data_IF_081882052161
#
_entry.id   IF_081882052161
#
_cell.length_a   1.000
_cell.length_b   1.000
_cell.length_c   1.000
_cell.angle_alpha   90.00
_cell.angle_beta   90.00
_cell.angle_gamma   90.00
#
_symmetry.space_group_name_H-M   'P 1'
#
loop_
_entity.id
_entity.type
_entity.pdbx_description
1 polymer ?
#
# COMPACT_ATOMS: atom_id res chain seq x y z
N UNK A 1 -12.84 14.66 -30.08
CA UNK A 1 -11.42 14.81 -30.85
C UNK A 1 -10.49 14.56 -30.04
N UNK A 2 -10.26 15.85 -29.21
CA UNK A 2 -9.04 15.52 -28.24
C UNK A 2 -9.19 14.41 -27.10
N UNK A 3 -10.32 13.94 -26.62
CA UNK A 3 -10.36 12.95 -26.38
C UNK A 3 -9.98 11.40 -26.67
N UNK A 4 -10.46 11.83 -27.76
CA UNK A 4 -10.26 10.27 -28.63
C UNK A 4 -8.62 9.79 -28.64
N UNK A 5 -7.99 10.94 -28.85
CA UNK A 5 -6.39 11.28 -28.77
C UNK A 5 -5.84 10.60 -27.43
N UNK A 6 -6.52 10.97 -26.16
CA UNK A 6 -6.04 10.89 -25.18
C UNK A 6 -5.77 9.69 -24.65
N UNK A 7 -7.38 8.85 -25.36
CA UNK A 7 -7.60 7.34 -25.63
C UNK A 7 -6.28 6.29 -26.13
N UNK A 8 -5.71 7.28 -27.77
CA UNK A 8 -4.95 6.85 -28.51
C UNK A 8 -3.87 6.00 -27.55
N UNK A 9 -3.40 7.37 -26.97
CA UNK A 9 -1.85 7.47 -26.21
C UNK A 9 -2.09 6.33 -25.46
N UNK A 10 -3.50 6.48 -24.43
CA UNK A 10 -3.50 5.05 -22.96
C UNK A 10 -3.29 4.47 -23.38
N UNK A 11 -4.25 3.52 -24.79
CA UNK A 11 -3.75 2.10 -25.59
C UNK A 11 -2.93 1.81 -25.92
N UNK A 12 -1.94 2.73 -26.71
CA UNK A 12 -0.77 2.17 -27.41
C UNK A 12 0.24 1.90 -25.57
N UNK A 13 -0.21 2.33 -25.16
CA UNK A 13 0.92 1.84 -23.92
C UNK A 13 0.03 0.83 -22.94
N UNK A 14 -0.99 0.16 -23.33
CA UNK A 14 -1.26 -1.05 -22.63
C UNK A 14 -2.86 -0.68 -21.38
N UNK A 15 -2.78 0.76 -21.46
CA UNK A 15 -3.77 0.95 -20.47
C UNK A 15 -5.27 0.60 -20.90
N UNK A 16 -6.16 -0.10 -19.92
CA UNK A 16 -7.14 -0.12 -20.13
C UNK A 16 -8.04 0.38 -20.43
N UNK A 17 -8.99 0.76 -21.54
CA UNK A 17 -9.63 2.20 -21.97
C UNK A 17 -11.25 1.57 -22.17
N UNK A 18 -11.33 0.62 -21.70
CA UNK A 18 -12.79 -0.29 -22.51
C UNK A 18 -13.84 0.34 -21.53
N UNK A 19 -13.67 0.63 -20.37
CA UNK A 19 -14.60 1.52 -19.62
C UNK A 19 -14.68 2.60 -19.06
N UNK A 20 -13.97 3.67 -20.07
CA UNK A 20 -13.70 4.88 -19.61
C UNK A 20 -14.74 6.04 -19.95
N UNK A 21 -15.77 6.29 -19.34
CA UNK A 21 -16.56 7.63 -20.15
C UNK A 21 -16.26 8.56 -20.28
N UNK A 22 -15.90 8.94 -20.84
CA UNK A 22 -14.87 10.35 -21.92
C UNK A 22 -15.31 11.45 -21.78
N UNK A 23 -16.91 11.22 -21.81
CA UNK A 23 -17.79 12.75 -21.13
C UNK A 23 -17.79 12.78 -19.57
N UNK A 24 -17.51 11.81 -18.83
CA UNK A 24 -16.76 12.16 -17.45
C UNK A 24 -15.83 13.00 -17.38
N UNK A 25 -15.31 14.31 -16.70
CA UNK A 25 -14.24 14.77 -16.64
C UNK A 25 -13.37 13.74 -15.52
N UNK A 26 -13.97 13.30 -14.13
CA UNK A 26 -13.64 12.99 -13.50
C UNK A 26 -12.48 11.34 -14.19
N UNK A 27 -13.11 10.57 -14.96
CA UNK A 27 -12.48 9.69 -15.56
C UNK A 27 -11.63 9.04 -16.08
N UNK A 28 -11.41 10.66 -16.97
CA UNK A 28 -10.00 11.31 -17.56
C UNK A 28 -9.30 11.52 -16.96
N UNK A 29 -9.17 12.10 -15.77
CA UNK A 29 -8.42 12.37 -14.40
C UNK A 29 -7.73 11.16 -14.35
N UNK A 30 -8.60 10.47 -13.51
CA UNK A 30 -8.37 9.22 -12.91
C UNK A 30 -7.42 8.32 -13.83
N UNK A 31 -7.39 8.36 -15.68
CA UNK A 31 -6.55 7.97 -16.29
C UNK A 31 -5.48 8.81 -16.29
N UNK A 32 -5.24 9.66 -16.68
CA UNK A 32 -3.96 10.61 -16.53
C UNK A 32 -2.94 10.56 -15.04
N UNK A 33 -4.05 10.08 -14.37
CA UNK A 33 -2.99 10.28 -12.74
C UNK A 33 -2.09 8.81 -13.17
N UNK A 34 -2.78 8.22 -13.49
CA UNK A 34 -1.84 6.67 -13.99
C UNK A 34 -0.36 6.69 -15.23
N UNK A 35 -0.73 7.75 -15.85
CA UNK A 35 0.21 7.93 -16.97
C UNK A 35 1.78 7.90 -16.35
N UNK A 36 2.50 7.24 -17.37
CA UNK A 36 3.99 7.06 -16.84
C UNK A 36 4.51 8.22 -17.34
N UNK A 37 5.66 8.79 -17.15
CA UNK A 37 6.78 9.79 -18.25
C UNK A 37 6.54 9.93 -19.41
N UNK A 38 6.84 8.37 -20.03
CA UNK A 38 6.54 8.35 -21.52
C UNK A 38 5.09 8.40 -21.51
N UNK A 39 3.76 8.23 -21.05
CA UNK A 39 3.00 8.30 -21.59
C UNK A 39 2.34 10.01 -21.59
N UNK A 40 3.10 10.63 -20.62
CA UNK A 40 2.87 12.16 -20.52
C UNK A 40 3.88 13.23 -21.69
N UNK A 41 5.11 12.47 -21.96
CA UNK A 41 5.71 12.83 -23.42
C UNK A 41 5.10 12.36 -24.67
N UNK A 42 4.14 11.35 -24.92
CA UNK A 42 3.45 11.46 -26.33
C UNK A 42 2.16 12.07 -26.44
N UNK A 43 1.54 12.55 -25.03
CA UNK A 43 0.66 12.95 -24.78
C UNK A 43 1.14 15.12 -25.34
N UNK A 44 2.43 14.98 -24.99
CA UNK A 44 2.75 16.89 -25.23
C UNK A 44 3.36 16.22 -26.70
N UNK A 45 3.70 15.79 -27.17
CA UNK A 45 3.98 15.40 -28.51
C UNK A 45 2.70 15.02 -29.55
N UNK A 46 1.52 14.56 -29.19
CA UNK A 46 0.27 14.89 -29.79
C UNK A 46 -0.32 16.14 -29.67
N UNK A 47 -0.32 16.76 -28.68
CA UNK A 47 -0.47 18.27 -28.54
C UNK A 47 0.01 19.21 -28.35
N UNK A 48 1.26 19.58 -29.39
CA UNK A 48 2.41 20.84 -29.43
C UNK A 48 1.70 21.68 -28.76
N UNK A 49 0.56 22.59 -29.45
CA UNK A 49 0.23 24.02 -28.65
C UNK A 49 0.18 24.29 -27.05
N UNK A 50 -0.20 22.83 -26.39
CA UNK A 50 -0.42 22.84 -25.00
C UNK A 50 0.47 22.22 -24.24
N UNK A 51 1.84 21.93 -25.11
CA UNK A 51 2.67 20.58 -24.38
C UNK A 51 3.42 21.49 -23.47
N UNK A 52 3.40 22.43 -23.20
CA UNK A 52 4.27 23.59 -22.27
C UNK A 52 3.41 22.98 -20.63
N UNK A 53 2.03 23.55 -21.09
CA UNK A 53 1.01 23.16 -19.96
C UNK A 53 0.86 21.65 -19.45
N UNK A 54 0.49 20.50 -20.41
CA UNK A 54 1.15 18.96 -20.24
C UNK A 54 2.01 18.94 -19.55
N UNK A 55 3.21 19.52 -19.67
CA UNK A 55 4.40 18.81 -19.23
C UNK A 55 4.73 19.68 -17.59
N UNK A 56 3.86 20.77 -17.30
CA UNK A 56 3.87 21.46 -16.01
C UNK A 56 3.10 20.40 -15.20
N UNK A 57 1.95 20.18 -15.59
CA UNK A 57 0.89 19.24 -14.92
C UNK A 57 1.54 18.21 -14.74
N UNK A 58 2.10 17.08 -15.52
CA UNK A 58 2.53 15.82 -15.27
C UNK A 58 3.78 16.26 -14.01
N UNK A 59 4.77 17.10 -14.23
CA UNK A 59 5.89 17.89 -13.19
C UNK A 59 5.29 17.56 -11.80
N UNK A 60 4.25 18.16 -11.75
CA UNK A 60 3.28 18.34 -10.15
C UNK A 60 2.88 17.42 -10.21
N UNK A 61 2.32 16.29 -10.55
CA UNK A 61 1.84 14.77 -10.32
C UNK A 61 2.73 14.10 -9.95
N UNK A 62 3.68 14.06 -10.86
CA UNK A 62 4.98 13.21 -10.71
C UNK A 62 5.50 13.92 -8.68
N UNK A 63 5.73 14.92 -8.62
CA UNK A 63 6.23 15.30 -7.21
C UNK A 63 5.50 14.63 -6.25
N UNK A 64 3.89 15.04 -6.62
CA UNK A 64 2.90 14.82 -5.45
C UNK A 64 2.82 13.34 -5.12
N UNK A 65 3.08 12.52 -6.55
CA UNK A 65 3.18 10.92 -6.35
C UNK A 65 4.42 10.50 -6.04
N UNK A 66 5.95 11.18 -5.62
CA UNK A 66 6.91 10.56 -5.35
C UNK A 66 7.38 10.87 -3.98
N UNK A 67 7.68 9.37 -3.83
CA UNK A 67 8.39 9.62 -1.95
C UNK A 67 9.26 8.62 -2.41
N UNK A 68 10.32 9.31 -1.52
CA UNK A 68 11.75 8.89 -1.55
C UNK A 68 12.06 8.38 -3.23
N UNK A 69 11.51 8.74 -4.07
CA UNK A 69 11.52 8.11 -5.30
C UNK A 69 11.14 6.96 -5.85
N UNK A 70 10.00 6.68 -5.46
CA UNK A 70 8.78 5.11 -5.29
C UNK A 70 8.02 6.42 -5.61
N UNK A 71 7.06 5.72 -7.08
CA UNK A 71 5.64 6.40 -7.09
C UNK A 71 4.56 6.09 -6.58
N UNK A 72 3.68 6.60 -5.78
CA UNK A 72 2.80 6.21 -4.68
C UNK A 72 1.64 5.55 -5.12
N UNK A 73 1.44 6.03 -6.53
CA UNK A 73 -0.09 5.74 -7.15
C UNK A 73 0.28 4.26 -8.10
N UNK A 74 1.44 3.68 -8.07
CA UNK A 74 1.45 2.66 -8.79
C UNK A 74 1.72 1.39 -7.89
N UNK A 75 1.10 0.44 -8.43
CA UNK A 75 1.25 -0.67 -7.55
C UNK A 75 3.19 -1.27 -7.39
N UNK A 76 3.54 -1.84 -6.51
CA UNK A 76 4.64 -2.14 -6.50
C UNK A 76 5.58 -3.46 -7.45
N UNK A 77 4.49 -4.46 -7.91
CA UNK A 77 4.38 -5.42 -8.88
C UNK A 77 3.87 -4.83 -10.16
N UNK A 78 4.98 -4.47 -11.15
CA UNK A 78 4.77 -4.34 -12.36
C UNK A 78 5.06 -5.80 -13.26
N UNK A 79 5.81 -6.66 -12.92
CA UNK A 79 6.03 -7.41 -13.26
C UNK A 79 7.09 -8.25 -13.09
N UNK A 80 7.53 -9.98 -13.03
CA UNK A 80 8.30 -10.30 -12.41
C UNK A 80 10.39 -9.50 -12.95
N UNK A 81 9.93 -9.23 -14.22
CA UNK A 81 11.36 -8.30 -14.90
C UNK A 81 11.68 -7.25 -13.90
N UNK A 82 11.09 -6.49 -13.38
CA UNK A 82 11.28 -5.19 -13.10
C UNK A 82 10.91 -4.89 -11.80
N UNK A 83 12.05 -5.49 -11.45
CA UNK A 83 12.28 -5.27 -9.90
C UNK A 83 12.72 -3.69 -9.47
N UNK A 84 12.03 -2.91 -8.32
CA UNK A 84 12.22 -1.66 -8.31
C UNK A 84 12.16 -1.33 -6.41
N UNK A 85 12.66 -0.42 -6.47
CA UNK A 85 12.64 -0.03 -5.12
C UNK A 85 11.50 0.21 -4.30
N UNK A 86 10.28 -0.23 -5.02
CA UNK A 86 9.06 -0.17 -4.52
C UNK A 86 8.54 -1.34 -3.81
N UNK A 87 9.60 -2.44 -4.20
CA UNK A 87 9.66 -3.86 -4.09
C UNK A 87 9.66 -4.13 -2.16
N UNK A 88 10.65 -3.38 -1.45
CA UNK A 88 11.22 -2.99 -0.29
C UNK A 88 9.62 -2.98 0.62
N UNK A 89 8.38 -2.25 -0.17
CA UNK A 89 7.49 -1.77 0.53
C UNK A 89 6.50 -3.36 1.20
N UNK A 90 6.18 -4.04 0.41
CA UNK A 90 5.39 -5.21 0.65
C UNK A 90 6.11 -6.12 1.62
N UNK A 91 7.73 -6.11 1.70
CA UNK A 91 8.49 -6.96 2.40
C UNK A 91 8.41 -6.43 3.68
N UNK A 92 8.85 -4.85 3.52
CA UNK A 92 8.96 -4.02 5.34
C UNK A 92 7.36 -4.46 5.99
N UNK A 93 6.24 -4.52 5.02
CA UNK A 93 5.15 -4.60 5.92
C UNK A 93 4.77 -5.92 6.28
N UNK A 94 5.37 -7.07 5.25
CA UNK A 94 5.38 -8.19 6.02
C UNK A 94 6.22 -8.79 7.05
N UNK A 95 7.65 -7.75 7.22
CA UNK A 95 8.52 -7.98 8.14
C UNK A 95 7.74 -7.01 9.65
N UNK A 96 7.30 -5.71 9.36
CA UNK A 96 6.34 -5.56 10.52
C UNK A 96 5.09 -6.14 11.14
N UNK A 97 4.56 -6.89 9.91
CA UNK A 97 2.92 -7.20 10.44
C UNK A 97 3.49 -8.60 11.24
N UNK A 98 4.43 -9.08 10.35
CA UNK A 98 5.45 -10.90 11.53
C UNK A 98 5.68 -10.59 12.73
N UNK A 99 6.29 -9.56 12.88
CA UNK A 99 7.44 -8.60 14.15
C UNK A 99 6.30 -8.02 15.19
N UNK A 100 5.01 -7.75 14.56
CA UNK A 100 4.06 -7.62 15.52
C UNK A 100 3.20 -8.86 16.44
N UNK A 101 2.72 -9.67 15.12
CA UNK A 101 1.96 -11.01 15.43
C UNK A 101 3.20 -11.73 16.76
N UNK A 102 4.01 -11.73 16.15
CA UNK A 102 5.54 -12.03 17.59
C UNK A 102 5.06 -11.58 18.66
N UNK A 103 5.07 -10.44 18.46
CA UNK A 103 5.08 -10.00 20.56
C UNK A 103 3.45 -10.10 20.78
N UNK A 104 2.21 -9.92 20.01
CA UNK A 104 1.46 -9.71 20.74
C UNK A 104 1.00 -11.52 20.77
N UNK A 105 1.41 -12.99 20.46
CA UNK A 105 1.64 -14.27 20.48
C UNK A 105 2.28 -14.60 22.11
N UNK A 106 3.25 -13.92 22.25
CA UNK A 106 3.86 -13.73 23.43
C UNK A 106 3.30 -13.72 24.66
N UNK A 107 2.21 -12.14 24.07
CA UNK A 107 1.40 -12.04 25.41
C UNK A 107 0.05 -12.55 25.63
N UNK A 108 -0.33 -13.30 24.31
CA UNK A 108 -1.67 -13.65 24.44
C UNK A 108 -1.85 -15.56 24.33
N UNK A 109 -1.11 -15.74 25.52
CA UNK A 109 -1.09 -17.55 25.48
C UNK A 109 -2.45 -17.97 25.56
N UNK A 110 -3.02 -18.03 24.13
CA UNK A 110 -4.28 -18.88 23.68
C UNK A 110 -3.87 -20.14 23.92
N UNK A 111 -4.69 -21.05 24.63
CA UNK A 111 -4.51 -21.67 24.76
C UNK A 111 -5.09 -22.90 23.94
N UNK A 112 -3.82 -23.32 22.88
CA UNK A 112 -4.24 -23.85 21.69
C UNK A 112 -5.46 -25.27 21.58
N UNK A 113 -5.94 -25.70 22.89
CA UNK A 113 -6.99 -26.96 23.40
C UNK A 113 -8.17 -25.93 23.55
N UNK A 114 -8.30 -25.01 23.69
CA UNK A 114 -9.38 -24.11 24.23
C UNK A 114 -10.59 -23.96 22.79
N UNK A 115 -11.49 -24.11 23.14
CA UNK A 115 -12.78 -24.15 21.75
C UNK A 115 -12.76 -23.50 20.75
N UNK A 116 -12.01 -22.86 19.41
CA UNK A 116 -11.95 -21.98 18.62
C UNK A 116 -10.49 -21.36 18.78
N UNK A 117 -9.27 -22.19 19.80
CA UNK A 117 -8.46 -21.44 20.16
C UNK A 117 -7.26 -21.88 18.80
N UNK A 118 -7.20 -22.84 17.73
CA UNK A 118 -6.49 -23.30 16.61
C UNK A 118 -7.37 -22.61 15.47
N UNK A 119 -8.56 -22.12 15.24
CA UNK A 119 -8.90 -21.58 13.96
C UNK A 119 -8.60 -19.82 14.33
N UNK A 120 -8.21 -19.45 15.72
CA UNK A 120 -8.00 -18.32 15.62
C UNK A 120 -6.07 -17.88 15.61
N UNK A 121 -5.76 -19.08 15.94
CA UNK A 121 -4.31 -19.01 15.88
C UNK A 121 -3.62 -19.01 14.43
N UNK A 122 -4.63 -20.10 13.38
CA UNK A 122 -4.52 -19.83 12.02
C UNK A 122 -4.60 -18.63 10.92
N UNK A 123 -6.21 -18.18 11.90
CA UNK A 123 -5.95 -16.84 11.46
C UNK A 123 -4.85 -15.68 11.76
N UNK A 124 -4.83 -15.61 12.84
CA UNK A 124 -3.66 -14.39 13.14
C UNK A 124 -2.37 -14.88 12.54
N UNK A 125 -2.00 -15.73 11.76
CA UNK A 125 -0.57 -16.69 10.72
C UNK A 125 -1.05 -16.32 9.98
N UNK A 126 -2.45 -16.43 8.95
CA UNK A 126 -2.15 -16.27 7.49
C UNK A 126 -2.22 -14.53 7.08
N UNK A 127 -3.30 -13.79 8.38
CA UNK A 127 -3.19 -12.78 8.15
C UNK A 127 -2.35 -11.23 7.44
N UNK A 128 -1.06 -12.11 7.99
CA UNK A 128 0.13 -11.43 7.29
C UNK A 128 0.73 -11.40 5.92
N UNK A 129 0.46 -12.64 5.61
CA UNK A 129 1.10 -13.38 4.34
C UNK A 129 -0.45 -12.66 3.30
N UNK A 130 -1.45 -12.52 3.70
CA UNK A 130 -2.90 -12.04 2.67
C UNK A 130 -2.43 -10.43 2.65
N UNK A 131 -1.98 -9.55 4.13
CA UNK A 131 -1.40 -8.40 3.80
C UNK A 131 -0.44 -8.06 2.82
N UNK A 132 1.22 -8.90 3.00
CA UNK A 132 1.90 -8.76 1.92
C UNK A 132 1.23 -8.70 0.38
N UNK A 133 0.62 -10.10 0.41
CA UNK A 133 -0.07 -10.27 -1.31
C UNK A 133 -0.64 -9.01 -1.64
N UNK A 134 -1.95 -8.22 -0.89
CA UNK A 134 -2.29 -6.98 -1.11
C UNK A 134 -1.05 -5.63 -1.52
N UNK A 135 -0.33 -5.60 -0.60
CA UNK A 135 0.85 -4.61 -0.81
C UNK A 135 1.77 -4.96 -1.86
N UNK A 136 1.44 -6.12 -2.73
CA UNK A 136 2.22 -5.75 -4.22
C UNK A 136 1.08 -5.88 -5.05
N UNK A 137 -0.09 -5.54 -4.82
CA UNK A 137 -0.65 -5.46 -6.41
C UNK A 137 -1.64 -4.06 -5.65
N UNK A 138 -1.94 -3.42 -4.81
CA UNK A 138 -2.24 -2.35 -4.42
C UNK A 138 -1.22 -1.32 -4.81
N UNK A 139 -1.83 -0.02 -4.92
CA UNK A 139 -0.70 1.12 -4.79
C UNK A 139 0.34 1.46 -3.58
N UNK A 140 1.79 1.59 -4.25
CA UNK A 140 2.93 1.92 -3.02
C UNK A 140 2.43 2.76 -1.53
N UNK A 141 1.51 3.64 -1.47
CA UNK A 141 0.49 4.46 -0.54
C UNK A 141 0.24 3.50 0.55
N UNK A 142 -0.66 2.65 -0.36
CA UNK A 142 -1.31 1.77 0.62
C UNK A 142 -0.11 1.11 1.44
N UNK A 143 0.96 0.44 0.89
CA UNK A 143 1.84 -0.34 1.17
C UNK A 143 2.74 0.05 2.96
N UNK A 144 3.05 1.98 2.16
CA UNK A 144 3.78 2.61 2.81
C UNK A 144 2.74 2.98 4.55
N UNK A 145 1.80 2.90 4.47
CA UNK A 145 0.72 2.98 4.98
C UNK A 145 0.83 1.81 6.08
N UNK A 146 0.43 0.84 5.36
CA UNK A 146 0.35 -0.56 6.45
C UNK A 146 1.78 -0.69 7.12
N UNK A 147 2.96 -0.35 6.70
CA UNK A 147 4.86 -0.27 6.71
C UNK A 147 4.30 0.86 8.40
N UNK A 148 3.85 2.13 8.23
CA UNK A 148 3.84 2.72 9.52
C UNK A 148 2.88 2.27 10.48
N UNK A 149 1.63 1.86 10.45
CA UNK A 149 0.74 1.21 11.23
C UNK A 149 1.61 -0.10 11.70
N UNK A 150 2.16 -0.71 11.37
CA UNK A 150 2.70 -1.91 11.63
C UNK A 150 4.02 -1.77 12.69
N UNK A 151 4.55 -0.63 12.46
CA UNK A 151 5.65 0.15 13.28
C UNK A 151 5.69 0.59 14.46
N UNK A 152 3.73 1.25 14.48
CA UNK A 152 3.58 2.09 15.25
C UNK A 152 2.68 0.75 16.46
N UNK A 153 2.43 -0.47 15.46
CA UNK A 153 1.81 -1.58 16.69
C UNK A 153 2.81 -1.97 17.59
N UNK A 154 3.84 -2.41 16.97
CA UNK A 154 5.39 -2.63 17.51
C UNK A 154 5.60 -1.97 18.56
N UNK A 155 5.53 -0.89 18.89
CA UNK A 155 6.00 0.55 19.68
C UNK A 155 5.06 -0.04 20.50
N UNK A 156 3.36 0.44 20.11
CA UNK A 156 2.72 0.25 21.30
C UNK A 156 2.54 -1.40 22.04
N UNK A 157 3.16 -2.14 21.90
CA UNK A 157 3.15 -3.67 22.19
C UNK A 157 3.91 -3.57 23.22
N UNK A 158 5.23 -3.48 22.79
CA UNK A 158 6.78 -3.19 23.22
C UNK A 158 6.59 -2.48 24.73
N UNK A 159 5.41 -1.49 24.60
CA UNK A 159 5.26 -0.73 25.72
C UNK A 159 4.14 -1.05 26.77
N UNK A 160 3.21 -1.57 26.53
CA UNK A 160 1.93 -2.54 27.24
C UNK A 160 2.96 -3.64 27.29
N UNK A 161 3.28 -4.72 26.88
CA UNK A 161 4.35 -5.74 27.92
C UNK A 161 5.37 -5.00 28.64
N UNK A 162 5.92 -4.05 28.59
CA UNK A 162 6.84 -3.63 29.67
C UNK A 162 6.09 -3.04 30.96
N UNK A 163 4.93 -2.41 30.89
CA UNK A 163 3.72 -2.05 31.80
C UNK A 163 3.28 -3.12 32.27
N UNK A 164 2.90 -4.08 31.63
CA UNK A 164 2.39 -5.63 32.39
C UNK A 164 3.23 -6.45 32.34
N UNK A 165 4.53 -6.37 32.50
CA UNK A 165 5.67 -7.01 33.27
C UNK A 165 5.85 -6.77 34.53
N UNK A 166 5.46 -4.93 35.25
CA UNK A 166 6.24 -4.89 36.15
C UNK A 166 4.68 -4.84 37.00
N UNK A 167 3.19 -5.10 36.37
CA UNK A 167 2.15 -5.32 37.31
C UNK A 167 1.96 -6.70 37.79
N UNK A 168 1.98 -6.86 39.28
CA UNK A 168 1.67 -8.13 39.92
C UNK A 168 -0.02 -8.54 39.76
N UNK A 169 0.03 -9.01 38.87
CA UNK A 169 -1.49 -10.00 38.48
C UNK A 169 -2.12 -9.82 39.67
N UNK A 170 -1.31 -10.90 40.95
CA UNK A 170 -1.94 -11.37 41.61
C UNK A 170 -2.11 -10.33 42.67
N UNK A 171 -1.73 -9.67 42.67
CA UNK A 171 -1.68 -8.35 43.63
C UNK A 171 -3.23 -7.50 43.19
N UNK A 172 -3.30 -7.11 41.76
CA UNK A 172 -4.46 -6.43 41.52
C UNK A 172 -5.78 -7.61 41.64
N UNK A 173 -5.76 -8.98 41.51
CA UNK A 173 -6.72 -9.68 41.66
C UNK A 173 -7.36 -9.88 42.95
N UNK A 174 -6.13 -9.65 43.77
CA UNK A 174 -6.59 -9.74 45.02
C UNK A 174 -7.25 -8.34 45.91
N UNK A 175 -6.79 -7.51 45.09
CA UNK A 175 -6.96 -6.42 45.79
C UNK A 175 -8.55 -5.76 45.12
N UNK A 176 -9.09 -6.17 43.92
CA UNK A 176 -10.59 -6.44 43.27
C UNK A 176 -11.44 -7.25 43.46
N UNK A 177 -11.31 -8.18 44.22
CA UNK A 177 -12.34 -9.15 45.33
C UNK A 177 -12.68 -8.98 46.62
#
# INVERSE_FOLDING_TARGET
>A
DFINKIADVASSYGLAIDKIDYNNADKVVDLLYKFTPSNWQALADTFPQISNVIAENASKIEQMNSFLGINLATAPFTGFTNISIAWLIPILAGLTQWFSTKLMSNTQQMDPDAPGGQPMNTMMMTMPLVSVFFCFTFPAAIGIYWVVQGAFQIVQQLAVNSYMNKVDMDELIQKNV
#
